data_IF_720617265643
#
_entry.id   IF_720617265643
#
_cell.length_a   1.000
_cell.length_b   1.000
_cell.length_c   1.000
_cell.angle_alpha   90.00
_cell.angle_beta   90.00
_cell.angle_gamma   90.00
#
_symmetry.space_group_name_H-M   'P 1'
#
loop_
_entity.id
_entity.type
_entity.pdbx_description
1 polymer ?
#
# COMPACT_ATOMS: atom_id res chain seq x y z
N UNK A 1 19.34 2.64 -18.04
CA UNK A 1 18.31 4.06 -17.74
C UNK A 1 17.04 3.47 -18.16
N UNK A 2 16.83 2.80 -19.32
CA UNK A 2 15.48 1.96 -19.78
C UNK A 2 14.75 0.97 -19.18
N UNK A 3 15.32 0.12 -18.17
CA UNK A 3 14.94 -0.60 -17.05
C UNK A 3 14.20 0.43 -15.92
N UNK A 4 15.04 1.51 -15.39
CA UNK A 4 15.09 1.91 -14.35
C UNK A 4 13.76 2.67 -14.39
N UNK A 5 13.69 3.31 -15.92
CA UNK A 5 12.41 4.19 -16.27
C UNK A 5 11.42 3.52 -15.99
N UNK A 6 11.26 2.07 -16.59
CA UNK A 6 10.13 1.03 -16.82
C UNK A 6 9.83 0.75 -15.51
N UNK A 7 10.55 0.74 -14.48
CA UNK A 7 9.97 0.36 -13.04
C UNK A 7 9.35 1.44 -12.12
N UNK A 8 10.23 2.73 -12.46
CA UNK A 8 10.19 4.04 -12.33
C UNK A 8 8.55 4.75 -12.42
N UNK A 9 8.12 4.50 -13.51
CA UNK A 9 6.85 4.18 -14.28
C UNK A 9 5.70 3.40 -14.26
N UNK A 10 6.09 1.90 -13.76
CA UNK A 10 5.48 0.88 -13.08
C UNK A 10 5.18 1.24 -11.28
N UNK A 11 6.31 1.79 -11.00
CA UNK A 11 5.98 2.39 -9.40
C UNK A 11 4.82 3.39 -9.42
N UNK A 12 4.85 4.22 -10.35
CA UNK A 12 4.17 5.37 -10.60
C UNK A 12 2.72 4.84 -10.92
N UNK A 13 2.80 4.06 -11.54
CA UNK A 13 1.49 2.88 -12.09
C UNK A 13 0.40 2.31 -10.86
N UNK A 14 1.07 2.26 -10.21
CA UNK A 14 0.83 1.90 -8.55
C UNK A 14 0.11 2.52 -7.57
N UNK A 15 1.38 3.41 -7.82
CA UNK A 15 1.16 4.60 -7.15
C UNK A 15 0.35 6.12 -8.22
N UNK A 16 -0.93 6.26 -8.84
CA UNK A 16 -1.30 6.48 -9.69
C UNK A 16 -1.95 8.08 -9.38
N UNK A 17 -1.07 8.97 -9.56
CA UNK A 17 -1.27 10.19 -9.45
C UNK A 17 -0.16 11.46 -9.62
N UNK A 18 1.16 11.09 -9.35
CA UNK A 18 1.49 12.47 -9.71
C UNK A 18 3.28 11.95 -9.98
N UNK A 19 3.77 10.46 -10.08
CA UNK A 19 4.98 10.40 -10.73
C UNK A 19 4.87 10.51 -12.44
N UNK A 20 3.23 9.96 -12.49
CA UNK A 20 3.15 9.67 -13.79
C UNK A 20 3.19 11.10 -14.89
N UNK A 21 2.61 12.73 -13.64
CA UNK A 21 3.32 13.77 -14.52
C UNK A 21 4.75 14.60 -14.58
N UNK A 22 5.63 13.83 -13.08
CA UNK A 22 7.07 14.44 -13.29
C UNK A 22 7.75 13.17 -14.03
N UNK A 23 7.15 12.44 -14.36
CA UNK A 23 7.79 11.27 -15.75
C UNK A 23 7.49 11.31 -17.41
N UNK A 24 5.74 11.64 -17.38
CA UNK A 24 5.09 11.39 -18.63
C UNK A 24 4.38 12.84 -18.52
N UNK A 25 5.14 13.96 -18.90
CA UNK A 25 4.12 14.62 -19.95
C UNK A 25 4.27 15.24 -21.41
N UNK A 26 4.57 13.23 -21.90
CA UNK A 26 4.09 13.22 -23.32
C UNK A 26 3.04 12.18 -23.19
N UNK A 27 2.15 12.68 -23.53
CA UNK A 27 0.54 12.23 -24.14
C UNK A 27 0.20 10.52 -23.48
N UNK A 28 -1.26 10.30 -24.09
CA UNK A 28 -2.12 9.53 -23.40
C UNK A 28 -1.66 8.00 -24.12
N UNK A 29 -0.65 8.18 -24.53
CA UNK A 29 -0.01 6.94 -25.33
C UNK A 29 0.79 6.32 -24.67
N UNK A 30 1.83 6.89 -23.84
CA UNK A 30 2.78 6.20 -22.77
C UNK A 30 1.78 5.49 -20.97
N UNK A 31 0.59 6.16 -20.49
CA UNK A 31 -0.26 5.50 -19.88
C UNK A 31 -1.14 4.47 -20.08
N UNK A 32 -1.55 4.15 -21.72
CA UNK A 32 -1.61 3.17 -22.46
C UNK A 32 -0.66 2.06 -23.06
N UNK A 33 0.32 2.77 -23.07
CA UNK A 33 1.50 1.78 -22.83
C UNK A 33 2.06 0.96 -22.38
N UNK A 34 1.83 1.65 -20.77
CA UNK A 34 2.43 1.18 -19.50
C UNK A 34 0.91 0.03 -18.80
N UNK A 35 -0.17 0.64 -19.44
CA UNK A 35 -1.26 -0.41 -19.28
C UNK A 35 -1.25 -1.50 -20.16
N UNK A 36 -0.77 -1.43 -21.33
CA UNK A 36 -1.06 -3.00 -22.32
C UNK A 36 0.32 -3.74 -22.13
N UNK A 37 1.29 -2.77 -21.17
CA UNK A 37 2.56 -3.44 -20.86
C UNK A 37 1.84 -4.65 -19.53
N UNK A 38 1.19 -3.96 -18.70
CA UNK A 38 0.90 -4.57 -18.25
C UNK A 38 0.11 -5.59 -17.76
N UNK A 39 -1.02 -5.34 -19.30
CA UNK A 39 -1.46 -6.79 -19.08
C UNK A 39 -0.93 -7.62 -19.82
N UNK A 40 0.12 -7.32 -20.69
CA UNK A 40 1.22 -8.24 -21.53
C UNK A 40 2.00 -9.13 -20.81
N UNK A 41 2.73 -8.24 -19.45
CA UNK A 41 3.77 -9.09 -18.57
C UNK A 41 3.09 -9.60 -17.70
N UNK A 42 1.82 -9.71 -17.30
CA UNK A 42 0.94 -10.32 -16.14
C UNK A 42 1.72 -9.55 -15.01
N UNK A 43 0.77 -10.20 -13.47
CA UNK A 43 1.61 -9.65 -12.52
C UNK A 43 2.75 -10.48 -11.49
N UNK A 44 3.10 -11.54 -12.47
CA UNK A 44 4.40 -12.46 -11.91
C UNK A 44 5.32 -12.22 -12.28
N UNK A 45 5.31 -10.68 -12.89
CA UNK A 45 6.91 -9.89 -13.40
C UNK A 45 7.20 -8.75 -12.39
N UNK A 46 5.92 -8.66 -11.30
CA UNK A 46 6.14 -7.05 -10.64
C UNK A 46 7.61 -6.93 -9.88
N UNK A 47 7.43 -8.54 -8.98
CA UNK A 47 8.71 -8.95 -7.99
C UNK A 47 9.92 -8.50 -8.89
N UNK A 48 10.34 -9.29 -10.03
CA UNK A 48 11.49 -9.19 -11.04
C UNK A 48 11.39 -7.62 -11.97
N UNK A 49 10.76 -7.00 -11.80
CA UNK A 49 10.86 -5.33 -12.54
C UNK A 49 11.42 -4.72 -10.99
N UNK A 50 10.76 -4.69 -9.66
CA UNK A 50 11.19 -3.98 -8.89
C UNK A 50 12.25 -4.47 -8.73
N UNK A 51 13.30 -6.28 -8.63
CA UNK A 51 14.18 -6.39 -8.36
C UNK A 51 15.23 -5.94 -9.54
N UNK A 52 14.70 -5.96 -10.43
CA UNK A 52 15.89 -5.94 -11.23
C UNK A 52 16.16 -3.94 -11.21
N UNK A 53 15.09 -3.12 -10.68
CA UNK A 53 15.35 -1.95 -11.08
C UNK A 53 16.28 -1.55 -9.61
N UNK A 54 15.92 -2.30 -8.60
CA UNK A 54 16.80 -1.82 -7.33
C UNK A 54 18.60 -2.22 -7.73
N UNK A 55 18.24 -3.57 -8.64
CA UNK A 55 19.89 -4.37 -9.02
C UNK A 55 20.66 -3.16 -9.94
N UNK A 56 19.36 -2.57 -10.60
CA UNK A 56 20.26 -1.46 -11.70
C UNK A 56 20.79 -0.40 -10.89
N UNK A 57 19.88 -0.10 -9.99
CA UNK A 57 20.21 1.17 -9.11
C UNK A 57 21.11 0.85 -8.46
N UNK A 58 21.78 -0.18 -7.62
CA UNK A 58 22.52 -0.49 -7.27
C UNK A 58 24.30 -0.89 -7.59
N UNK A 59 24.09 -1.32 -9.13
CA UNK A 59 25.28 -1.33 -10.12
C UNK A 59 25.83 0.09 -10.57
N UNK A 60 24.95 0.61 -10.50
CA UNK A 60 25.32 2.49 -10.87
C UNK A 60 25.50 2.93 -9.86
N UNK A 61 25.53 2.09 -8.60
CA UNK A 61 25.84 3.02 -7.40
C UNK A 61 25.60 4.55 -7.04
N UNK A 62 23.70 4.53 -7.51
CA UNK A 62 23.17 5.74 -7.24
C UNK A 62 22.59 6.15 -5.96
N UNK A 63 22.99 4.61 -4.77
CA UNK A 63 22.48 4.87 -3.91
C UNK A 63 24.12 6.08 -3.00
N UNK A 64 24.86 6.40 -3.59
CA UNK A 64 26.33 6.83 -3.17
C UNK A 64 26.40 8.07 -3.77
N UNK A 65 26.39 9.41 -2.69
CA UNK A 65 26.01 10.89 -3.15
C UNK A 65 27.40 10.76 -4.22
N UNK A 66 28.46 10.61 -4.27
CA UNK A 66 29.82 11.37 -4.56
C UNK A 66 29.64 10.79 -6.14
N UNK A 67 28.80 9.45 -6.26
CA UNK A 67 28.66 8.81 -7.37
C UNK A 67 27.63 9.54 -8.35
N UNK A 68 26.60 9.91 -7.78
CA UNK A 68 25.82 11.32 -8.13
C UNK A 68 25.85 12.14 -8.94
N UNK A 69 27.02 12.94 -7.82
CA UNK A 69 27.88 14.44 -8.74
C UNK A 69 28.57 14.15 -9.64
N UNK A 70 29.33 12.53 -9.98
CA UNK A 70 29.84 12.51 -11.10
C UNK A 70 29.08 11.81 -12.25
N UNK A 71 27.61 11.32 -12.01
CA UNK A 71 26.93 10.67 -13.47
C UNK A 71 25.84 12.05 -13.48
N UNK A 72 25.69 12.60 -12.77
CA UNK A 72 24.41 13.43 -12.97
C UNK A 72 25.27 15.07 -13.87
N UNK A 73 24.75 15.21 -15.10
CA UNK A 73 25.45 16.53 -15.51
C UNK A 73 24.95 17.99 -15.01
N UNK A 74 23.66 18.26 -14.26
CA UNK A 74 23.15 18.94 -13.24
C UNK A 74 22.66 18.68 -11.94
N UNK A 75 22.90 19.79 -11.34
CA UNK A 75 22.28 19.29 -10.09
C UNK A 75 20.43 19.10 -9.76
N UNK A 76 20.00 19.58 -10.46
CA UNK A 76 18.49 19.46 -10.99
C UNK A 76 18.21 17.55 -11.24
N UNK A 77 19.60 17.16 -12.00
CA UNK A 77 19.41 15.44 -12.73
C UNK A 77 20.11 14.79 -11.10
N UNK A 78 20.83 16.04 -10.43
CA UNK A 78 21.41 14.59 -9.41
C UNK A 78 19.69 14.62 -8.64
N UNK A 79 19.19 15.79 -7.79
CA UNK A 79 17.78 15.11 -7.32
C UNK A 79 16.65 14.79 -7.97
N UNK A 80 16.47 14.84 -9.11
CA UNK A 80 15.88 13.66 -9.48
C UNK A 80 15.93 12.19 -9.47
N UNK A 81 16.91 12.25 -9.65
CA UNK A 81 17.61 10.76 -9.51
C UNK A 81 17.71 10.19 -7.92
N UNK A 82 17.87 11.18 -6.85
CA UNK A 82 17.55 11.12 -5.51
C UNK A 82 15.86 10.78 -5.21
N UNK A 83 15.22 11.27 -5.84
CA UNK A 83 14.03 11.25 -5.56
C UNK A 83 13.23 9.73 -6.60
N UNK A 84 13.61 9.30 -7.26
CA UNK A 84 13.76 8.30 -7.74
C UNK A 84 14.47 7.09 -7.14
N UNK A 85 15.09 7.27 -6.43
CA UNK A 85 15.78 6.01 -5.51
C UNK A 85 14.82 6.03 -4.49
N UNK A 86 14.20 7.10 -3.56
CA UNK A 86 13.22 6.92 -2.58
C UNK A 86 12.40 6.73 -2.91
N UNK A 87 11.65 7.21 -3.97
CA UNK A 87 10.67 6.02 -4.77
C UNK A 87 10.78 4.76 -4.76
N UNK A 88 12.04 4.29 -4.91
CA UNK A 88 12.04 2.67 -5.55
C UNK A 88 12.04 2.48 -4.00
N UNK A 89 12.31 2.78 -3.16
CA UNK A 89 12.05 2.46 -1.40
C UNK A 89 10.80 2.22 -1.07
N UNK A 90 10.52 3.43 -1.53
CA UNK A 90 8.87 3.07 -0.68
C UNK A 90 7.89 2.58 -1.53
N UNK A 91 8.33 2.09 -2.80
CA UNK A 91 7.71 1.02 -3.57
C UNK A 91 8.38 -0.37 -2.68
N UNK A 92 9.51 -0.77 -2.87
CA UNK A 92 9.93 -2.16 -2.47
C UNK A 92 9.30 -2.44 -0.84
N UNK A 93 8.96 -1.32 0.35
CA UNK A 93 8.95 -1.99 1.39
C UNK A 93 7.16 -2.03 1.38
N UNK A 94 6.77 -0.94 0.46
CA UNK A 94 4.92 -1.26 0.65
C UNK A 94 5.03 -2.51 -0.22
N UNK A 95 5.24 -2.96 -1.08
CA UNK A 95 5.32 -4.32 -2.08
C UNK A 95 5.71 -5.35 -0.75
N UNK A 96 6.91 -5.41 -0.20
CA UNK A 96 7.59 -6.43 0.88
C UNK A 96 6.33 -6.66 1.71
N UNK A 97 6.12 -5.70 2.18
CA UNK A 97 5.02 -5.71 3.64
C UNK A 97 3.68 -6.44 2.87
N UNK A 98 3.27 -6.00 1.67
CA UNK A 98 1.86 -6.51 0.99
C UNK A 98 1.79 -7.95 1.01
N UNK A 99 3.22 -8.14 0.05
CA UNK A 99 3.27 -9.69 -0.35
C UNK A 99 3.77 -10.95 0.61
N UNK A 100 4.36 -10.16 1.85
CA UNK A 100 5.35 -10.30 2.59
C UNK A 100 6.08 -11.35 2.30
N UNK A 101 7.09 -10.40 1.72
CA UNK A 101 8.06 -10.81 1.31
C UNK A 101 9.55 -10.20 1.64
N UNK A 102 10.79 -10.95 1.63
CA UNK A 102 11.88 -9.91 2.14
C UNK A 102 11.91 -8.24 1.34
N UNK A 103 12.08 -7.65 1.93
CA UNK A 103 12.91 -6.15 1.14
C UNK A 103 13.91 -6.55 0.75
N UNK A 104 14.76 -5.45 -0.54
CA UNK A 104 15.59 -5.80 -1.05
C UNK A 104 16.40 -4.49 -1.01
N UNK A 105 15.71 -2.98 -0.49
CA UNK A 105 16.53 -1.77 0.03
C UNK A 105 16.50 -2.00 1.33
N UNK A 106 17.76 -2.01 2.16
CA UNK A 106 18.16 -1.91 3.38
C UNK A 106 18.21 -0.21 3.74
N UNK A 107 17.82 0.17 4.91
CA UNK A 107 17.13 1.29 5.26
C UNK A 107 18.23 2.04 5.41
N UNK A 108 19.75 1.82 5.59
CA UNK A 108 20.77 2.59 5.23
C UNK A 108 21.59 2.46 4.16
N UNK A 109 20.73 1.87 2.62
CA UNK A 109 21.41 1.99 1.52
C UNK A 109 21.01 3.33 0.95
N UNK A 110 20.01 4.36 1.72
CA UNK A 110 19.42 5.78 0.81
C UNK A 110 20.41 6.75 0.76
N UNK A 111 20.66 7.58 -0.27
CA UNK A 111 21.82 8.48 -0.41
C UNK A 111 21.31 9.59 0.36
N UNK A 112 20.66 9.81 1.02
CA UNK A 112 20.27 10.63 2.00
C UNK A 112 19.52 10.12 3.40
N UNK A 113 19.25 10.79 4.50
CA UNK A 113 18.56 10.40 5.47
C UNK A 113 17.22 10.14 5.22
N UNK A 114 16.43 11.70 4.72
CA UNK A 114 15.38 12.21 4.18
C UNK A 114 15.11 12.61 2.49
N UNK A 115 14.00 12.05 1.77
CA UNK A 115 13.98 12.98 0.52
C UNK A 115 14.27 14.11 0.41
N UNK A 116 14.85 14.91 -0.91
CA UNK A 116 15.02 16.27 -0.95
C UNK A 116 14.16 16.98 -1.17
N UNK A 117 14.47 17.94 -0.27
CA UNK A 117 12.90 19.32 -0.21
C UNK A 117 13.78 20.22 -1.22
N UNK A 118 14.73 20.33 -2.08
CA UNK A 118 14.62 21.56 -2.46
C UNK A 118 13.78 21.91 -4.06
N UNK A 119 12.94 22.94 -3.69
CA UNK A 119 12.35 23.15 -4.70
C UNK A 119 13.33 24.45 -5.64
N UNK A 120 14.00 23.68 -6.45
CA UNK A 120 14.12 24.49 -7.99
C UNK A 120 12.67 25.38 -8.19
N UNK A 121 12.56 25.85 -8.30
CA UNK A 121 11.16 26.81 -8.60
C UNK A 121 10.55 26.13 -9.85
N UNK A 122 9.54 25.63 -9.77
CA UNK A 122 8.60 24.90 -10.67
C UNK A 122 7.49 24.74 -10.23
N UNK A 123 6.27 25.22 -10.84
CA UNK A 123 5.11 25.83 -9.91
C UNK A 123 4.22 24.66 -10.03
N UNK A 124 5.19 23.23 -9.23
CA UNK A 124 4.63 22.29 -9.02
C UNK A 124 5.15 21.29 -7.85
N UNK A 125 4.98 22.18 -6.66
CA UNK A 125 5.05 21.42 -5.02
C UNK A 125 4.16 20.72 -4.74
N UNK A 126 3.21 19.66 -5.50
CA UNK A 126 3.08 18.78 -4.51
C UNK A 126 3.72 17.37 -4.68
N UNK A 127 4.64 16.87 -5.44
CA UNK A 127 5.06 15.93 -5.74
C UNK A 127 5.99 15.68 -4.14
N UNK A 128 6.68 16.97 -3.87
CA UNK A 128 8.01 16.88 -2.63
C UNK A 128 7.14 16.24 -1.62
N UNK A 129 5.83 17.01 -0.96
CA UNK A 129 5.67 16.39 0.04
C UNK A 129 4.91 14.61 0.17
N UNK A 130 4.00 14.74 -1.18
CA UNK A 130 3.70 12.82 -1.16
C UNK A 130 5.11 12.33 -0.70
N UNK A 131 6.28 11.94 -1.54
CA UNK A 131 7.40 11.49 -1.66
C UNK A 131 7.78 11.33 -0.09
N UNK A 132 7.79 12.69 0.72
CA UNK A 132 7.38 12.42 2.26
C UNK A 132 6.51 11.62 2.71
N UNK A 133 5.44 11.94 2.46
CA UNK A 133 4.64 10.81 3.61
C UNK A 133 4.48 9.42 2.99
N UNK A 134 5.09 9.66 1.54
CA UNK A 134 5.24 8.14 1.48
C UNK A 134 6.39 7.28 1.92
N UNK A 135 7.19 8.18 2.25
CA UNK A 135 8.69 7.93 2.63
C UNK A 135 8.81 7.68 4.32
N UNK A 136 7.82 8.05 5.15
CA UNK A 136 7.22 7.98 6.45
C UNK A 136 6.53 6.14 6.31
N UNK A 137 5.51 6.34 5.35
CA UNK A 137 4.38 5.24 5.19
C UNK A 137 6.23 3.88 5.11
N UNK A 138 6.75 4.57 4.05
CA UNK A 138 7.87 2.76 3.93
C UNK A 138 8.68 2.81 5.03
N UNK A 139 9.56 3.76 5.98
CA UNK A 139 9.96 3.39 7.65
C UNK A 139 8.82 2.73 8.36
N UNK A 140 7.94 3.22 8.47
CA UNK A 140 6.50 2.17 9.22
C UNK A 140 6.63 0.82 8.62
N UNK A 141 6.56 0.24 7.27
CA UNK A 141 6.31 -1.26 6.32
C UNK A 141 8.11 -1.68 6.58
N UNK A 142 8.85 -1.48 6.74
CA UNK A 142 10.34 -2.02 7.12
C UNK A 142 10.22 -2.32 8.15
N UNK A 143 10.02 -1.34 9.46
CA UNK A 143 9.38 -1.91 11.06
C UNK A 143 8.64 -2.62 11.26
N UNK A 144 7.86 -3.08 10.85
CA UNK A 144 6.64 -4.13 10.54
C UNK A 144 7.39 -5.04 9.90
N UNK A 145 8.08 -5.10 9.05
CA UNK A 145 8.40 -6.68 8.50
C UNK A 145 9.35 -6.70 9.34
N UNK A 146 10.68 -5.59 9.38
CA UNK A 146 11.50 -6.11 10.51
C UNK A 146 11.10 -7.24 12.32
N UNK A 147 9.92 -6.78 12.63
CA UNK A 147 8.94 -6.99 13.62
C UNK A 147 8.58 -8.30 13.54
N UNK A 148 8.38 -9.11 11.90
CA UNK A 148 7.60 -10.07 12.13
C UNK A 148 9.70 -10.89 11.48
N UNK A 149 10.46 -10.42 10.81
CA UNK A 149 11.59 -10.97 11.16
C UNK A 149 12.12 -11.45 12.38
N UNK A 150 11.92 -11.02 13.12
CA UNK A 150 12.91 -10.54 14.82
C UNK A 150 12.33 -11.26 16.00
N UNK A 151 10.85 -12.03 15.44
CA UNK A 151 10.60 -12.65 16.11
C UNK A 151 11.19 -13.96 16.36
N UNK A 152 12.03 -14.58 15.79
CA UNK A 152 12.97 -15.27 16.46
C UNK A 152 14.03 -15.18 17.42
N UNK A 153 13.74 -14.12 17.96
CA UNK A 153 14.82 -13.36 19.03
C UNK A 153 14.70 -12.51 20.22
N UNK A 154 13.49 -12.09 20.07
CA UNK A 154 13.23 -11.09 20.95
C UNK A 154 11.95 -11.93 21.67
N UNK A 155 12.14 -11.34 22.83
CA UNK A 155 11.00 -11.90 24.31
C UNK A 155 9.40 -11.24 23.53
N UNK A 156 8.87 -12.59 23.61
CA UNK A 156 7.10 -11.97 23.37
C UNK A 156 6.33 -11.16 23.86
N UNK A 157 7.11 -9.69 25.45
CA UNK A 157 6.45 -8.90 25.82
C UNK A 157 6.91 -7.61 24.93
N UNK A 158 8.24 -7.68 23.96
CA UNK A 158 8.97 -6.69 23.52
C UNK A 158 8.45 -6.87 22.04
N UNK A 159 7.78 -7.85 21.57
CA UNK A 159 7.08 -7.99 20.64
C UNK A 159 5.64 -6.58 20.36
N UNK A 160 5.12 -7.46 21.60
CA UNK A 160 3.23 -6.96 21.34
C UNK A 160 3.20 -5.61 21.83
N UNK A 161 4.48 -4.60 22.94
CA UNK A 161 4.75 -2.91 22.96
C UNK A 161 5.13 -2.44 21.46
N UNK A 162 5.85 -3.24 20.94
CA UNK A 162 6.17 -2.65 19.66
C UNK A 162 5.21 -2.86 18.48
N UNK A 163 4.57 -3.65 18.40
CA UNK A 163 3.38 -3.51 17.54
C UNK A 163 2.41 -2.56 18.27
N UNK A 164 2.40 -2.43 19.36
CA UNK A 164 1.20 -1.31 19.90
C UNK A 164 1.99 -0.20 19.33
N UNK A 165 3.38 0.35 19.31
CA UNK A 165 4.20 1.12 19.41
C UNK A 165 3.82 1.71 17.51
N UNK A 166 4.02 0.96 16.93
CA UNK A 166 3.79 0.55 15.60
C UNK A 166 2.41 1.12 15.37
N UNK A 167 1.45 0.54 15.83
CA UNK A 167 0.22 0.65 15.27
C UNK A 167 -0.56 2.19 16.14
N UNK A 168 0.35 2.88 16.74
CA UNK A 168 0.18 4.33 16.81
C UNK A 168 1.04 5.15 16.23
N UNK A 169 2.24 4.17 15.61
CA UNK A 169 2.86 5.68 14.82
C UNK A 169 1.54 5.84 13.40
N UNK A 170 1.39 4.70 12.85
CA UNK A 170 0.48 4.16 11.63
C UNK A 170 -0.55 4.72 12.25
N UNK A 171 -1.48 5.12 12.90
CA UNK A 171 -2.23 6.08 13.06
C UNK A 171 -2.02 7.62 13.05
N UNK A 172 -1.18 7.96 13.84
CA UNK A 172 -0.31 9.51 13.82
C UNK A 172 0.07 9.38 11.93
N UNK A 173 0.80 8.60 11.18
CA UNK A 173 0.91 9.19 9.99
C UNK A 173 -0.66 9.55 9.21
N UNK A 174 -1.51 8.22 9.20
CA UNK A 174 -2.49 8.36 8.53
C UNK A 174 -3.67 9.89 8.66
N UNK A 175 -3.88 10.33 10.28
CA UNK A 175 -3.79 11.50 10.58
C UNK A 175 -3.22 12.60 9.45
N UNK A 176 -2.03 12.41 9.80
CA UNK A 176 -1.04 13.86 9.29
C UNK A 176 -1.30 13.83 8.00
N UNK A 177 -1.31 12.80 7.17
CA UNK A 177 -1.43 12.34 5.45
C UNK A 177 -2.72 13.24 5.54
N UNK A 178 -4.19 12.96 5.76
CA UNK A 178 -5.49 13.29 5.71
C UNK A 178 -5.64 14.75 6.11
N UNK A 179 -4.80 15.82 6.96
CA UNK A 179 -5.68 16.65 7.18
C UNK A 179 -5.44 18.10 6.31
N UNK A 180 -4.06 18.49 5.85
CA UNK A 180 -3.80 19.76 5.65
C UNK A 180 -3.13 20.03 3.86
N UNK A 181 -2.23 18.82 3.18
CA UNK A 181 -1.23 19.08 2.81
C UNK A 181 -1.46 18.96 1.46
N UNK A 182 -2.25 18.39 0.82
CA UNK A 182 -2.36 18.23 -1.03
C UNK A 182 -3.49 19.12 -1.54
N UNK A 183 -4.00 19.73 -0.71
CA UNK A 183 -5.18 20.78 -0.74
C UNK A 183 -5.11 21.75 -1.80
N UNK A 184 -3.76 22.68 -2.21
CA UNK A 184 -3.92 23.68 -3.62
C UNK A 184 -3.73 23.21 -4.60
N UNK A 185 -3.61 22.12 -5.37
CA UNK A 185 -3.17 22.17 -6.76
C UNK A 185 -3.98 20.90 -7.42
N UNK A 186 -4.75 19.99 -6.39
CA UNK A 186 -5.11 18.75 -7.52
C UNK A 186 -6.50 19.24 -7.36
N UNK A 187 -6.86 18.32 -8.57
CA UNK A 187 -8.59 18.14 -8.90
C UNK A 187 -9.36 17.73 -7.76
N UNK A 188 -10.46 17.94 -7.65
CA UNK A 188 -11.45 17.11 -6.48
C UNK A 188 -11.09 15.49 -6.79
N UNK A 189 -11.41 15.36 -7.84
CA UNK A 189 -11.53 13.66 -8.34
C UNK A 189 -9.69 13.50 -7.85
N UNK A 190 -8.76 13.94 -8.19
CA UNK A 190 -7.59 13.44 -8.06
C UNK A 190 -7.19 13.39 -6.47
N UNK A 191 -7.72 14.40 -5.34
CA UNK A 191 -7.33 14.40 -4.11
C UNK A 191 -8.09 13.10 -3.43
N UNK A 192 -9.71 12.91 -4.17
CA UNK A 192 -10.13 11.83 -3.69
C UNK A 192 -9.74 10.47 -3.83
N UNK A 193 -9.17 9.98 -4.94
CA UNK A 193 -8.18 9.00 -5.04
C UNK A 193 -7.40 9.22 -4.06
N UNK A 194 -5.89 10.11 -4.10
CA UNK A 194 -5.00 10.32 -3.00
C UNK A 194 -5.41 9.61 -1.34
N UNK A 195 -6.69 10.60 -1.06
CA UNK A 195 -6.89 9.88 0.13
C UNK A 195 -7.40 8.38 0.81
N UNK A 196 -7.88 7.78 -0.89
CA UNK A 196 -8.49 6.51 -0.98
C UNK A 196 -7.34 5.67 -0.60
N UNK A 197 -6.18 5.86 -1.34
CA UNK A 197 -4.96 5.40 -1.50
C UNK A 197 -4.53 5.39 -0.05
N UNK A 198 -3.98 6.56 0.79
CA UNK A 198 -3.44 6.46 1.66
C UNK A 198 -3.94 5.59 2.65
N UNK A 199 -5.42 5.93 2.59
CA UNK A 199 -6.54 4.82 3.71
C UNK A 199 -6.47 3.56 3.55
N UNK A 200 -6.06 2.71 1.68
CA UNK A 200 -5.75 1.44 2.01
C UNK A 200 -4.32 0.84 2.53
N UNK A 201 -3.10 1.77 2.60
CA UNK A 201 -1.71 1.84 3.27
C UNK A 201 -2.07 2.06 4.49
N UNK A 202 -2.76 2.17 4.93
CA UNK A 202 -3.35 2.27 6.61
C UNK A 202 -3.91 1.12 6.84
N UNK A 203 -5.31 0.98 6.37
CA UNK A 203 -6.03 -0.42 6.94
C UNK A 203 -5.15 -1.83 6.42
N UNK A 204 -4.37 -1.95 5.52
CA UNK A 204 -3.24 -2.78 4.69
C UNK A 204 -2.44 -2.97 5.63
N UNK A 205 -1.21 -2.28 6.14
CA UNK A 205 -0.40 -2.11 7.23
C UNK A 205 -1.15 -2.68 8.94
N UNK A 206 -2.37 -1.90 8.98
CA UNK A 206 -2.99 -2.17 10.42
C UNK A 206 -3.21 -3.74 10.03
N UNK A 207 -3.81 -4.31 9.27
CA UNK A 207 -4.06 -6.00 9.07
C UNK A 207 -2.76 -6.70 9.10
N UNK A 208 -1.59 -6.33 8.41
CA UNK A 208 -0.54 -6.84 9.10
C UNK A 208 0.07 -6.73 10.45
N UNK A 209 -0.23 -5.57 10.87
CA UNK A 209 0.16 -5.77 12.30
C UNK A 209 -0.49 -6.71 13.14
N UNK A 210 -2.00 -6.47 13.26
CA UNK A 210 -3.04 -6.72 13.66
C UNK A 210 -2.50 -8.73 13.55
N UNK A 211 -2.56 -9.37 12.64
CA UNK A 211 -2.20 -10.77 12.14
C UNK A 211 -0.76 -10.82 13.10
N UNK A 212 0.01 -10.46 12.99
CA UNK A 212 0.78 -10.63 14.16
C UNK A 212 0.78 -11.00 15.25
N UNK A 213 -0.21 -10.04 15.75
CA UNK A 213 -0.66 -9.88 17.36
C UNK A 213 -2.00 -11.25 17.79
N UNK A 214 -2.83 -11.67 16.52
CA UNK A 214 -3.86 -12.42 17.01
C UNK A 214 -3.22 -14.05 16.99
N UNK A 215 -2.46 -14.10 15.45
CA UNK A 215 -1.96 -15.33 15.43
C UNK A 215 -1.38 -16.49 17.26
N UNK A 216 -0.92 -15.61 17.52
CA UNK A 216 0.08 -15.52 19.17
C UNK A 216 -0.74 -14.78 20.29
N UNK A 217 -1.13 -15.50 21.11
CA UNK A 217 -2.33 -14.54 22.28
C UNK A 217 -1.23 -14.98 23.32
N UNK A 218 -0.94 -13.55 23.58
CA UNK A 218 0.36 -13.46 24.85
C UNK A 218 -0.32 -14.92 26.12
N UNK A 219 0.23 -15.50 26.89
CA UNK A 219 -0.22 -16.32 27.63
C UNK A 219 -0.14 -15.20 29.68
N UNK A 220 0.36 -14.32 29.35
CA UNK A 220 0.65 -13.46 30.29
C UNK A 220 0.23 -11.75 30.37
N UNK A 221 -0.19 -11.02 29.46
CA UNK A 221 -0.74 -10.27 29.58
C UNK A 221 -2.63 -10.13 30.22
N UNK A 222 -3.09 -9.23 30.71
CA UNK A 222 -4.58 -9.63 31.17
C UNK A 222 -5.18 -9.71 29.55
N UNK A 223 -5.61 -11.12 29.59
CA UNK A 223 -5.78 -12.22 28.49
C UNK A 223 -7.17 -11.34 28.06
N UNK A 224 -8.17 -10.85 28.03
CA UNK A 224 -9.08 -9.85 27.67
C UNK A 224 -9.27 -8.63 26.78
N UNK A 225 -8.01 -7.33 27.30
CA UNK A 225 -8.19 -5.96 26.61
C UNK A 225 -7.40 -5.53 25.48
N UNK A 226 -6.30 -6.53 25.34
CA UNK A 226 -5.33 -6.20 24.16
C UNK A 226 -5.58 -6.53 22.93
N UNK A 227 -6.26 -8.42 23.23
CA UNK A 227 -6.99 -8.97 22.38
C UNK A 227 -8.01 -8.39 21.38
N UNK A 228 -9.22 -7.96 22.40
CA UNK A 228 -10.63 -7.58 22.15
C UNK A 228 -10.31 -6.07 21.53
N UNK A 229 -9.37 -5.35 22.28
CA UNK A 229 -8.76 -3.94 21.18
C UNK A 229 -8.52 -4.22 19.45
N UNK A 230 -7.69 -5.14 20.02
CA UNK A 230 -7.20 -5.45 18.47
C UNK A 230 -8.00 -5.90 17.08
N UNK A 231 -9.24 -7.00 18.23
CA UNK A 231 -10.39 -7.42 17.18
C UNK A 231 -11.13 -6.32 17.06
N UNK A 232 -11.46 -5.33 17.55
CA UNK A 232 -12.25 -4.31 17.67
C UNK A 232 -11.60 -3.63 17.03
N UNK A 233 -10.75 -3.13 16.68
CA UNK A 233 -9.85 -2.59 15.20
C UNK A 233 -9.77 -3.19 13.99
N UNK A 234 -9.90 -4.31 14.33
CA UNK A 234 -10.17 -5.38 12.79
C UNK A 234 -11.42 -4.85 12.70
N UNK A 235 -12.38 -5.18 13.58
CA UNK A 235 -13.64 -5.43 12.90
C UNK A 235 -13.77 -3.34 11.91
N UNK A 236 -13.38 -2.63 12.83
CA UNK A 236 -13.80 -1.18 12.46
C UNK A 236 -12.88 -1.23 11.08
N UNK A 237 -11.91 -1.75 10.77
CA UNK A 237 -10.81 -1.54 9.39
C UNK A 237 -11.59 -2.19 8.06
N UNK A 238 -12.18 -3.34 8.77
CA UNK A 238 -12.99 -4.32 7.26
C UNK A 238 -14.71 -3.62 6.97
N UNK A 239 -14.98 -3.00 8.28
CA UNK A 239 -16.02 -2.25 8.32
C UNK A 239 -15.83 -0.77 7.23
N UNK A 240 -14.92 -0.08 7.32
CA UNK A 240 -14.17 1.21 7.00
C UNK A 240 -14.03 1.03 5.46
N UNK A 241 -13.39 -0.15 4.92
CA UNK A 241 -12.77 -0.83 3.42
C UNK A 241 -14.18 -1.00 2.95
N UNK A 242 -14.66 -1.81 3.39
CA UNK A 242 -16.14 -2.17 2.46
C UNK A 242 -17.18 -1.13 2.48
N UNK A 243 -17.60 -0.82 3.31
CA UNK A 243 -18.44 0.30 3.04
C UNK A 243 -17.89 1.63 1.88
N UNK A 244 -16.59 1.97 2.29
CA UNK A 244 -15.64 2.54 1.03
C UNK A 244 -16.01 2.42 -0.36
N UNK A 245 -16.14 0.46 -0.46
CA UNK A 245 -15.99 0.12 -1.86
C UNK A 245 -17.14 0.16 -2.85
N UNK A 246 -18.49 0.44 -2.13
CA UNK A 246 -19.76 0.62 -2.46
C UNK A 246 -19.67 2.00 -3.15
N UNK A 247 -18.47 2.83 -2.66
CA UNK A 247 -18.81 4.47 -2.95
C UNK A 247 -17.81 5.26 -4.17
N UNK A 248 -16.78 3.73 -4.22
CA UNK A 248 -15.87 4.20 -5.86
C UNK A 248 -16.34 4.15 -6.84
N UNK A 249 -16.54 5.24 -8.30
CA UNK A 249 -16.62 5.03 -9.33
C UNK A 249 -16.25 4.00 -10.31
N UNK A 250 -17.10 3.84 -10.93
CA UNK A 250 -16.64 2.47 -11.98
C UNK A 250 -15.13 2.87 -12.57
N UNK A 251 -14.88 3.92 -12.71
CA UNK A 251 -13.70 4.65 -13.68
C UNK A 251 -12.42 4.06 -12.64
N UNK A 252 -12.59 4.36 -11.34
CA UNK A 252 -11.16 4.40 -10.61
C UNK A 252 -11.31 2.76 -9.87
N UNK A 253 -12.27 1.60 -10.43
CA UNK A 253 -12.05 0.61 -10.23
C UNK A 253 -10.79 0.27 -11.16
N UNK A 254 -10.84 0.50 -12.72
CA UNK A 254 -9.78 -0.29 -13.38
C UNK A 254 -8.32 0.90 -13.55
N UNK A 255 -8.54 1.36 -12.95
CA UNK A 255 -7.18 2.76 -12.99
C UNK A 255 -6.47 1.94 -11.50
N UNK A 256 -6.75 1.82 -10.21
CA UNK A 256 -6.39 1.02 -9.75
C UNK A 256 -6.22 -0.65 -8.80
N UNK A 257 -5.37 -1.32 -8.77
CA UNK A 257 -5.27 -2.64 -8.62
C UNK A 257 -5.40 -2.45 -7.01
N UNK A 258 -5.55 -2.08 -6.39
CA UNK A 258 -5.68 -2.15 -4.78
C UNK A 258 -6.57 -1.90 -4.75
N UNK A 259 -7.15 -1.21 -5.27
CA UNK A 259 -9.12 -1.70 -5.10
C UNK A 259 -9.62 -2.73 -5.00
N UNK A 260 -8.92 -3.92 -6.01
CA UNK A 260 -9.38 -5.36 -5.93
C UNK A 260 -9.00 -6.49 -4.91
N UNK A 261 -7.79 -5.77 -4.40
CA UNK A 261 -6.43 -6.16 -3.43
C UNK A 261 -7.12 -6.07 -1.94
N UNK A 262 -7.14 -4.56 -1.41
CA UNK A 262 -7.62 -4.23 -0.36
C UNK A 262 -9.51 -5.10 0.56
N UNK A 263 -9.96 -5.12 -0.90
CA UNK A 263 -11.43 -5.73 -0.89
C UNK A 263 -11.89 -6.65 -0.79
N UNK A 264 -10.53 -7.76 -1.41
CA UNK A 264 -10.40 -9.11 -1.38
C UNK A 264 -10.22 -9.82 -0.19
N UNK A 265 -8.80 -8.50 0.66
CA UNK A 265 -8.34 -8.96 1.98
C UNK A 265 -9.39 -8.79 3.06
N UNK A 266 -10.02 -7.63 2.52
CA UNK A 266 -10.99 -7.27 3.77
C UNK A 266 -12.31 -8.40 4.20
N UNK A 267 -12.84 -9.21 2.77
CA UNK A 267 -13.48 -10.09 2.60
C UNK A 267 -13.38 -11.37 2.81
N UNK A 268 -11.70 -11.80 3.12
CA UNK A 268 -11.23 -12.85 3.90
C UNK A 268 -11.05 -12.82 4.89
N UNK A 269 -10.71 -11.26 5.55
CA UNK A 269 -10.82 -10.96 7.17
C UNK A 269 -12.12 -10.99 8.02
N UNK A 270 -12.90 -10.54 7.60
CA UNK A 270 -14.43 -10.60 7.71
C UNK A 270 -15.09 -12.20 7.55
N UNK A 271 -14.67 -13.19 6.77
CA UNK A 271 -14.49 -14.31 6.77
C UNK A 271 -13.91 -14.75 7.86
N UNK A 272 -13.01 -14.52 8.02
CA UNK A 272 -12.34 -15.54 9.38
C UNK A 272 -12.71 -14.52 10.98
N UNK A 273 -13.34 -13.70 10.81
CA UNK A 273 -14.15 -13.37 11.91
C UNK A 273 -15.49 -13.72 12.26
N UNK A 274 -16.35 -13.91 11.37
CA UNK A 274 -17.40 -14.92 11.08
C UNK A 274 -17.24 -16.33 11.75
N UNK A 275 -16.43 -16.68 11.04
CA UNK A 275 -15.70 -18.19 11.29
C UNK A 275 -15.20 -18.36 12.60
N UNK A 276 -14.67 -17.58 13.25
CA UNK A 276 -14.18 -17.90 14.73
C UNK A 276 -14.77 -17.19 15.77
N UNK A 277 -16.00 -16.07 15.83
CA UNK A 277 -16.99 -15.90 16.09
C UNK A 277 -18.32 -16.11 16.20
N UNK A 278 -18.68 -17.10 16.41
CA UNK A 278 -20.14 -17.19 16.14
C UNK A 278 -21.59 -16.81 17.15
N UNK A 279 -20.98 -16.09 17.44
CA UNK A 279 -22.03 -15.01 18.53
C UNK A 279 -22.84 -14.53 17.65
N UNK A 280 -24.73 -14.79 17.68
CA UNK A 280 -25.29 -14.51 17.04
C UNK A 280 -25.33 -12.76 16.93
N UNK A 281 -24.71 -11.79 17.67
CA UNK A 281 -25.07 -10.63 18.04
C UNK A 281 -24.59 -9.84 17.01
N UNK A 282 -23.35 -10.37 15.90
CA UNK A 282 -22.96 -9.53 14.91
C UNK A 282 -23.73 -9.91 13.62
N UNK A 283 -24.64 -10.77 14.00
CA UNK A 283 -25.14 -11.50 12.25
C UNK A 283 -25.54 -10.56 11.42
N UNK A 284 -26.63 -9.40 11.68
CA UNK A 284 -27.03 -8.17 10.57
C UNK A 284 -26.06 -7.59 10.19
N UNK A 285 -24.96 -7.28 11.10
CA UNK A 285 -23.72 -6.62 10.47
C UNK A 285 -22.84 -7.21 9.77
N UNK A 286 -22.60 -8.17 9.64
CA UNK A 286 -21.73 -9.00 9.07
C UNK A 286 -22.68 -9.63 7.41
N UNK A 287 -23.86 -9.88 7.73
CA UNK A 287 -24.56 -9.88 6.28
C UNK A 287 -24.58 -8.34 5.97
N UNK A 288 -24.61 -7.23 6.17
CA UNK A 288 -24.93 -6.42 5.68
C UNK A 288 -23.46 -5.62 4.63
N UNK A 289 -22.43 -6.70 5.35
CA UNK A 289 -20.75 -6.26 4.81
C UNK A 289 -20.69 -7.13 3.42
N UNK A 290 -21.22 -8.45 3.56
CA UNK A 290 -21.37 -9.31 2.60
C UNK A 290 -22.26 -9.16 1.22
N UNK A 291 -23.52 -8.22 1.60
CA UNK A 291 -24.28 -7.63 0.77
C UNK A 291 -23.10 -6.66 0.14
N UNK A 292 -22.51 -5.41 0.84
CA UNK A 292 -22.25 -4.12 0.14
C UNK A 292 -20.99 -5.06 -0.51
N UNK A 293 -19.52 -6.05 -0.51
CA UNK A 293 -19.13 -6.53 -0.84
C UNK A 293 -19.39 -7.59 -2.27
N UNK A 294 -20.47 -8.00 -2.09
CA UNK A 294 -20.98 -8.86 -3.40
C UNK A 294 -21.42 -7.68 -4.59
N UNK A 295 -21.93 -6.57 -3.78
CA UNK A 295 -22.42 -5.36 -5.18
C UNK A 295 -21.17 -4.69 -5.55
N UNK A 296 -19.64 -4.69 -4.94
CA UNK A 296 -18.69 -4.56 -4.84
C UNK A 296 -18.00 -5.25 -6.38
N UNK A 297 -18.10 -6.38 -6.24
CA UNK A 297 -17.29 -7.71 -7.08
C UNK A 297 -18.11 -8.01 -8.57
N UNK A 298 -19.23 -7.75 -7.89
CA UNK A 298 -20.68 -8.13 -9.65
C UNK A 298 -20.16 -6.73 -10.41
N UNK A 299 -19.97 -5.31 -9.57
CA UNK A 299 -19.38 -4.22 -10.37
C UNK A 299 -18.11 -4.47 -11.29
N UNK A 300 -17.44 -5.24 -10.42
CA UNK A 300 -15.98 -5.30 -11.15
C UNK A 300 -16.09 -6.53 -12.12
N UNK A 301 -17.06 -7.68 -11.80
CA UNK A 301 -17.14 -8.49 -13.43
C UNK A 301 -17.99 -7.76 -14.40
N UNK A 302 -18.92 -6.75 -14.33
CA UNK A 302 -19.08 -6.12 -15.16
C UNK A 302 -18.53 -5.57 -16.06
N UNK A 303 -17.29 -4.79 -15.41
CA UNK A 303 -16.49 -4.74 -16.31
C UNK A 303 -15.09 -5.48 -16.26
N UNK A 304 -14.90 -6.53 -16.13
CA UNK A 304 -14.17 -7.20 -16.32
C UNK A 304 -14.90 -8.75 -16.47
N UNK A 305 -15.53 -8.89 -17.68
CA UNK A 305 -16.87 -10.25 -18.13
C UNK A 305 -15.93 -11.32 -18.45
N UNK A 306 -14.66 -11.68 -18.79
CA UNK A 306 -13.89 -12.95 -18.64
C UNK A 306 -13.45 -13.31 -17.30
N UNK A 307 -13.40 -12.47 -16.23
CA UNK A 307 -13.10 -12.41 -14.74
C UNK A 307 -14.42 -14.00 -13.91
N UNK A 308 -13.66 -14.94 -13.28
CA UNK A 308 -14.59 -15.44 -12.65
C UNK A 308 -14.71 -15.20 -11.08
N UNK A 309 -14.22 -14.15 -11.00
CA UNK A 309 -13.99 -13.56 -9.34
C UNK A 309 -15.31 -13.28 -8.43
N UNK A 310 -16.20 -12.74 -9.64
CA UNK A 310 -17.69 -13.11 -8.55
C UNK A 310 -18.07 -14.07 -8.28
N UNK A 311 -18.06 -15.40 -9.00
CA UNK A 311 -18.71 -16.12 -9.03
C UNK A 311 -18.14 -16.63 -7.67
N UNK A 312 -17.02 -17.20 -7.65
CA UNK A 312 -16.26 -17.16 -6.32
C UNK A 312 -16.32 -16.41 -4.87
N UNK A 313 -16.29 -15.38 -5.43
CA UNK A 313 -17.09 -14.38 -4.24
C UNK A 313 -18.83 -14.65 -3.21
N UNK A 314 -19.21 -14.55 -4.76
CA UNK A 314 -20.80 -15.61 -3.88
C UNK A 314 -20.92 -16.89 -3.34
N UNK A 315 -19.67 -17.86 -4.01
CA UNK A 315 -19.78 -19.20 -2.95
C UNK A 315 -19.64 -19.19 -2.23
N UNK A 316 -18.46 -18.19 -1.54
CA UNK A 316 -18.09 -18.00 -0.27
C UNK A 316 -19.12 -17.08 0.37
N UNK A 317 -19.67 -15.76 -0.15
CA UNK A 317 -20.66 -15.31 0.75
C UNK A 317 -21.81 -16.15 1.54
N UNK A 318 -22.06 -17.35 0.33
CA UNK A 318 -23.27 -18.20 0.25
C UNK A 318 -22.75 -19.28 1.38
N UNK A 319 -21.32 -19.54 1.75
CA UNK A 319 -21.11 -20.32 2.79
C UNK A 319 -21.27 -20.23 4.05
N UNK A 320 -20.46 -18.48 3.85
CA UNK A 320 -20.54 -17.27 4.85
C UNK A 320 -21.75 -17.42 5.94
N UNK A 321 -23.03 -17.26 5.03
CA UNK A 321 -24.38 -16.65 5.15
C UNK A 321 -25.10 -17.64 5.69
N UNK A 322 -25.24 -18.87 5.34
CA UNK A 322 -26.10 -20.35 5.66
C UNK A 322 -25.20 -21.04 6.95
N UNK A 323 -24.35 -20.47 7.67
CA UNK A 323 -23.50 -20.92 8.93
C UNK A 323 -24.34 -20.40 10.02
#
# INVERSE_FOLDING_TARGET
>A
MSLLIVSLAWGALLDAEETTSLLLRQESSVRQFLLCLAEKTGSDNVHALILGSISTAASLNLHLEPVLHKFCVSDEQAVQTKRAIWLLYCIDKSHALRWQTFSIVSDGSLPTKNPPDNVLQSDSAPSSEWLQIRSQYAKICSKILQLRVGREKEPSEDLSHNAVTLSTALEKWYKASGISQMTPSLDYSDFMRAKLQISYYYHEAQFQLLSISLLYPQPSSPIGSQESRDRELLKRSIREILTVSNTVPSDYLLQDCNHLFINTLALCMLALNILQDPSQNCGKENRALLSIIAGFFARVEIMLPESSIFEEVSNLIEILTYR
#
